data_IF_101800424258
#
_entry.id   IF_101800424258
#
_cell.length_a   1.000
_cell.length_b   1.000
_cell.length_c   1.000
_cell.angle_alpha   90.00
_cell.angle_beta   90.00
_cell.angle_gamma   90.00
#
_symmetry.space_group_name_H-M   'P 1'
#
loop_
_entity.id
_entity.type
_entity.pdbx_description
1 polymer ?
#
# COMPACT_ATOMS: atom_id res chain seq x y z
N UNK A 1 1.27 -28.61 -3.37
CA UNK A 1 2.13 -28.78 -3.94
C UNK A 1 1.97 -29.42 -5.46
N UNK A 2 1.48 -30.99 -5.12
CA UNK A 2 1.37 -31.60 -6.29
C UNK A 2 0.18 -30.71 -7.60
N UNK A 3 -0.62 -29.54 -7.38
CA UNK A 3 -1.30 -28.70 -8.55
C UNK A 3 -0.24 -28.05 -9.01
N UNK A 4 0.59 -27.09 -8.13
CA UNK A 4 1.86 -26.69 -8.87
C UNK A 4 2.49 -27.16 -9.74
N UNK A 5 3.13 -28.54 -9.39
CA UNK A 5 3.95 -29.07 -10.43
C UNK A 5 2.73 -29.45 -11.71
N UNK A 6 1.55 -29.45 -11.13
CA UNK A 6 0.77 -30.34 -12.25
C UNK A 6 0.36 -28.78 -13.60
N UNK A 7 0.31 -27.66 -12.57
CA UNK A 7 0.18 -26.40 -13.52
C UNK A 7 1.38 -25.93 -14.25
N UNK A 8 2.68 -26.01 -14.01
CA UNK A 8 4.01 -26.16 -14.27
C UNK A 8 4.06 -26.75 -15.70
N UNK A 9 3.75 -28.00 -15.62
CA UNK A 9 3.62 -28.90 -16.74
C UNK A 9 2.68 -28.53 -17.86
N UNK A 10 1.93 -27.32 -17.49
CA UNK A 10 0.42 -27.16 -18.59
C UNK A 10 1.49 -25.89 -19.38
N UNK A 11 2.19 -25.09 -18.33
CA UNK A 11 2.69 -23.26 -18.70
C UNK A 11 3.80 -23.39 -18.35
N UNK A 12 4.73 -24.50 -19.16
CA UNK A 12 6.20 -24.56 -18.80
C UNK A 12 7.02 -22.77 -19.32
N UNK A 13 6.38 -22.45 -19.93
CA UNK A 13 6.99 -20.86 -20.59
C UNK A 13 6.39 -19.76 -19.52
N UNK A 14 5.44 -19.98 -18.44
CA UNK A 14 5.37 -18.85 -17.62
C UNK A 14 5.53 -18.73 -16.45
N UNK A 15 6.01 -17.89 -16.10
CA UNK A 15 6.09 -17.56 -14.37
C UNK A 15 5.03 -16.95 -13.64
N UNK A 16 5.17 -17.42 -12.28
CA UNK A 16 3.62 -17.58 -11.50
C UNK A 16 3.99 -16.37 -10.16
N UNK A 17 2.95 -15.49 -9.81
CA UNK A 17 3.36 -14.54 -8.62
C UNK A 17 2.03 -14.98 -7.68
N UNK A 18 2.47 -15.69 -6.82
CA UNK A 18 1.84 -16.17 -5.56
C UNK A 18 1.30 -14.93 -4.79
N UNK A 19 -0.04 -14.79 -4.13
CA UNK A 19 -1.15 -13.91 -3.83
C UNK A 19 -1.82 -15.00 -2.90
N UNK A 20 -1.59 -14.73 -1.86
CA UNK A 20 -2.39 -15.22 -0.42
C UNK A 20 -2.43 -14.57 0.62
N UNK A 21 -2.79 -14.72 1.52
CA UNK A 21 -3.48 -14.22 3.10
C UNK A 21 -2.90 -14.88 4.21
N UNK A 22 -2.89 -14.11 5.59
CA UNK A 22 -1.90 -14.74 6.72
C UNK A 22 -3.08 -15.47 7.71
N UNK A 23 -3.86 -15.82 7.56
CA UNK A 23 -4.80 -16.29 7.77
C UNK A 23 -5.16 -18.25 7.79
N UNK A 24 -4.37 -18.57 6.68
CA UNK A 24 -4.98 -19.60 5.93
C UNK A 24 -3.65 -20.73 5.18
N UNK A 25 -2.49 -20.35 5.96
CA UNK A 25 -1.57 -21.39 5.66
C UNK A 25 -0.86 -21.27 4.28
N UNK A 26 -1.39 -19.72 3.84
CA UNK A 26 -0.52 -19.25 2.69
C UNK A 26 0.91 -18.72 2.47
N UNK A 27 1.41 -18.93 4.14
CA UNK A 27 2.70 -18.36 4.19
C UNK A 27 3.52 -19.56 4.51
N UNK A 28 3.08 -20.78 4.87
CA UNK A 28 3.59 -22.06 4.79
C UNK A 28 3.80 -22.83 2.99
N UNK A 29 2.68 -22.47 2.66
CA UNK A 29 2.74 -22.49 1.23
C UNK A 29 3.89 -21.51 0.25
N UNK A 30 3.79 -20.49 0.72
CA UNK A 30 4.58 -19.29 0.15
C UNK A 30 6.46 -19.84 0.00
N UNK A 31 6.28 -20.37 1.44
CA UNK A 31 7.51 -20.92 1.94
C UNK A 31 8.18 -21.94 1.05
N UNK A 32 7.24 -23.31 1.02
CA UNK A 32 8.09 -24.02 0.45
C UNK A 32 7.42 -23.62 -1.03
N UNK A 33 7.39 -23.04 -1.43
CA UNK A 33 7.18 -22.76 -3.22
C UNK A 33 8.79 -21.83 -3.70
N UNK A 34 9.10 -20.90 -2.59
CA UNK A 34 10.49 -20.59 -2.63
C UNK A 34 11.45 -21.33 -2.39
N UNK A 35 11.47 -22.24 -1.73
CA UNK A 35 12.50 -23.63 -1.59
C UNK A 35 13.72 -24.02 -3.07
N UNK A 36 12.17 -24.42 -3.96
CA UNK A 36 12.43 -25.01 -5.27
C UNK A 36 11.83 -23.73 -6.21
N UNK A 37 12.26 -22.68 -6.43
CA UNK A 37 11.36 -21.61 -7.61
C UNK A 37 11.58 -22.28 -8.96
N UNK A 38 12.60 -22.89 -9.44
CA UNK A 38 12.78 -23.52 -10.70
C UNK A 38 12.06 -24.41 -10.67
N UNK A 39 11.23 -25.43 -9.73
CA UNK A 39 10.41 -26.24 -9.82
C UNK A 39 8.88 -25.83 -10.50
N UNK A 40 8.49 -24.62 -9.51
CA UNK A 40 7.61 -23.96 -9.51
C UNK A 40 7.27 -22.47 -10.40
N UNK A 41 8.22 -22.34 -10.80
CA UNK A 41 8.72 -20.91 -11.76
C UNK A 41 7.75 -19.94 -11.17
N UNK A 42 7.78 -19.54 -9.90
CA UNK A 42 7.47 -18.57 -9.16
C UNK A 42 8.38 -17.37 -8.62
N UNK A 43 7.92 -16.32 -9.55
CA UNK A 43 8.81 -14.93 -9.16
C UNK A 43 9.00 -13.97 -8.23
N UNK A 44 7.85 -14.18 -6.95
CA UNK A 44 7.25 -13.56 -6.09
C UNK A 44 6.15 -14.08 -5.52
N UNK A 45 5.94 -13.83 -4.28
CA UNK A 45 5.40 -14.22 -2.90
C UNK A 45 5.03 -13.20 -1.85
N UNK A 46 3.72 -12.95 -2.43
CA UNK A 46 2.92 -11.35 -1.73
C UNK A 46 1.75 -12.32 -0.34
N UNK A 47 2.13 -11.71 0.68
CA UNK A 47 0.89 -12.30 1.41
C UNK A 47 0.12 -10.83 2.33
N UNK A 48 -1.06 -10.58 2.09
CA UNK A 48 -1.78 -9.70 2.74
C UNK A 48 -2.03 -10.05 3.82
N UNK A 49 -1.66 -8.95 4.68
CA UNK A 49 -1.90 -9.09 6.29
C UNK A 49 -3.29 -8.60 6.16
N UNK A 50 -4.42 -9.88 6.47
CA UNK A 50 -5.70 -9.42 6.82
C UNK A 50 -5.83 -10.01 8.58
N UNK A 51 -4.87 -10.31 9.07
CA UNK A 51 -5.14 -10.81 10.50
C UNK A 51 -4.29 -9.27 11.18
N UNK A 52 -5.70 -7.90 11.83
CA UNK A 52 -4.97 -6.66 12.51
C UNK A 52 -4.89 -7.06 14.02
N UNK A 53 -5.11 -8.19 14.55
CA UNK A 53 -5.18 -8.77 15.90
C UNK A 53 -4.33 -9.58 16.75
N UNK A 54 -2.93 -9.67 16.31
CA UNK A 54 -1.85 -9.99 17.13
C UNK A 54 -1.28 -9.41 18.21
N UNK A 55 -1.18 -7.95 18.27
CA UNK A 55 -0.66 -6.86 18.83
C UNK A 55 -1.76 -5.76 19.37
N UNK A 56 -2.27 -6.67 20.05
CA UNK A 56 -3.40 -5.08 21.51
C UNK A 56 -2.48 -4.36 21.44
N UNK A 57 -1.15 -3.91 21.87
CA UNK A 57 -0.19 -3.45 22.47
C UNK A 57 0.67 -2.39 21.25
N UNK A 58 0.92 -3.05 20.40
CA UNK A 58 1.64 -2.72 19.00
C UNK A 58 0.92 -1.30 18.53
N UNK A 59 1.52 -0.29 18.08
CA UNK A 59 0.87 0.80 17.00
C UNK A 59 0.97 0.07 15.90
N UNK A 60 0.07 0.36 15.24
CA UNK A 60 -0.78 -0.08 13.87
C UNK A 60 0.21 0.08 12.47
N UNK A 61 1.34 0.34 12.55
CA UNK A 61 2.60 0.32 11.95
C UNK A 61 3.49 -1.12 11.99
N UNK A 62 3.51 -2.21 12.30
CA UNK A 62 3.91 -3.09 12.83
C UNK A 62 3.33 -4.58 12.20
N UNK A 63 3.55 -5.37 11.35
CA UNK A 63 3.10 -6.12 10.17
C UNK A 63 2.92 -7.22 12.08
N UNK A 64 1.47 -7.99 11.87
CA UNK A 64 1.95 -8.34 13.16
C UNK A 64 1.88 -10.30 13.43
N UNK A 65 1.38 -10.68 12.08
CA UNK A 65 1.59 -12.04 12.50
C UNK A 65 2.92 -12.30 11.35
N UNK A 66 3.89 -13.10 12.50
CA UNK A 66 5.09 -14.15 11.25
C UNK A 66 5.64 -13.08 10.32
N UNK A 67 5.82 -12.02 10.48
CA UNK A 67 6.37 -11.14 9.57
C UNK A 67 7.76 -11.25 9.76
N UNK A 68 8.71 -11.37 10.66
CA UNK A 68 10.17 -12.10 11.03
C UNK A 68 10.35 -13.11 9.66
N UNK A 69 8.99 -13.75 10.09
CA UNK A 69 9.56 -14.89 9.05
C UNK A 69 9.31 -14.95 7.91
N UNK A 70 8.05 -14.26 7.61
CA UNK A 70 7.95 -14.03 5.92
C UNK A 70 9.28 -12.96 5.24
N UNK A 71 9.77 -12.12 6.02
CA UNK A 71 10.57 -11.83 5.53
C UNK A 71 12.37 -12.27 5.61
N UNK A 72 12.32 -13.28 6.47
CA UNK A 72 13.59 -14.21 6.19
C UNK A 72 13.44 -14.97 5.04
N UNK A 73 12.17 -15.68 4.90
CA UNK A 73 11.93 -16.55 4.19
C UNK A 73 11.66 -15.85 2.50
N UNK A 74 11.68 -14.55 2.07
CA UNK A 74 11.85 -14.13 0.64
C UNK A 74 10.46 -13.95 0.47
N UNK A 75 9.24 -13.46 1.57
CA UNK A 75 8.11 -13.01 1.25
C UNK A 75 7.53 -11.55 1.48
N UNK A 76 6.87 -10.80 0.98
CA UNK A 76 6.59 -9.84 0.63
C UNK A 76 5.23 -9.62 1.31
N UNK A 77 4.73 -8.64 2.72
CA UNK A 77 3.67 -8.85 3.04
C UNK A 77 2.99 -6.90 3.28
N UNK A 78 2.16 -7.52 2.54
CA UNK A 78 1.31 -6.11 2.40
C UNK A 78 -0.39 -5.65 2.94
N UNK A 79 0.13 -4.53 3.13
CA UNK A 79 -1.51 -4.08 3.55
C UNK A 79 -2.53 -3.50 2.56
N UNK A 80 -2.13 -2.61 1.52
CA UNK A 80 -2.49 -2.45 0.12
C UNK A 80 -2.04 -2.86 -1.06
N UNK A 81 -3.16 -3.35 -1.78
CA UNK A 81 -2.37 -3.80 -2.93
C UNK A 81 -1.88 -2.95 -3.87
N UNK A 82 -1.99 -1.27 -3.59
CA UNK A 82 -1.13 -0.21 -4.30
C UNK A 82 0.53 -0.58 -3.77
N UNK A 83 0.78 -1.02 -2.78
CA UNK A 83 1.96 -1.60 -1.88
C UNK A 83 2.63 -2.58 -2.76
N UNK A 84 1.30 -4.01 -2.97
CA UNK A 84 1.90 -5.26 -3.14
C UNK A 84 2.01 -4.97 -4.80
N UNK A 85 1.24 -4.21 -5.79
CA UNK A 85 1.97 -3.64 -7.03
C UNK A 85 3.18 -3.00 -7.38
N UNK A 86 3.15 -1.62 -6.57
CA UNK A 86 4.46 -1.31 -6.36
C UNK A 86 5.76 -2.06 -6.06
N UNK A 87 5.82 -3.38 -5.29
CA UNK A 87 6.21 -4.28 -5.29
C UNK A 87 7.09 -4.88 -6.22
N UNK A 88 6.05 -5.29 -6.90
CA UNK A 88 6.65 -5.84 -8.06
C UNK A 88 6.47 -5.28 -9.06
N UNK A 89 6.76 -3.87 -9.32
CA UNK A 89 7.03 -2.85 -9.98
C UNK A 89 8.37 -2.78 -9.88
N UNK A 90 8.78 -2.43 -8.86
CA UNK A 90 10.09 -2.53 -8.29
C UNK A 90 11.48 -3.50 -8.71
N UNK A 91 10.32 -4.87 -8.77
CA UNK A 91 11.28 -6.18 -9.01
C UNK A 91 11.18 -6.71 -10.39
N UNK A 92 10.65 -5.54 -11.07
CA UNK A 92 10.86 -5.54 -12.84
C UNK A 92 9.33 -6.62 -13.16
N UNK A 93 8.71 -7.03 -12.56
CA UNK A 93 7.26 -8.04 -12.54
C UNK A 93 5.93 -7.63 -12.99
N UNK A 94 5.65 -6.04 -12.91
CA UNK A 94 5.05 -5.01 -13.54
C UNK A 94 5.71 -3.97 -13.94
N UNK A 95 4.99 -3.24 -15.10
CA UNK A 95 4.69 -2.12 -15.47
C UNK A 95 4.45 -0.93 -14.54
N UNK A 96 5.02 0.59 -14.36
CA UNK A 96 4.69 1.54 -13.49
C UNK A 96 3.29 2.19 -13.93
N UNK A 97 2.73 1.66 -14.89
CA UNK A 97 0.97 2.31 -15.96
C UNK A 97 0.68 0.87 -15.09
N UNK A 98 0.38 -0.20 -14.71
CA UNK A 98 -0.10 -1.38 -13.86
C UNK A 98 -0.03 -0.90 -12.97
N UNK A 99 0.29 -0.22 -11.98
CA UNK A 99 0.80 0.63 -10.92
C UNK A 99 -0.13 1.64 -10.40
N UNK A 100 -0.29 2.44 -11.36
CA UNK A 100 -1.08 3.58 -11.68
C UNK A 100 -2.67 3.31 -12.16
N UNK A 101 -2.75 2.17 -12.62
CA UNK A 101 -4.23 1.56 -12.62
C UNK A 101 -4.84 0.53 -11.49
N UNK A 102 -3.84 0.30 -10.45
CA UNK A 102 -4.18 -0.26 -9.32
C UNK A 102 -4.51 0.98 -7.90
N UNK A 103 -3.67 2.26 -8.37
CA UNK A 103 -4.24 3.47 -7.22
C UNK A 103 -5.77 3.77 -7.75
N UNK A 104 -5.92 4.13 -9.18
CA UNK A 104 -7.25 4.47 -9.41
C UNK A 104 -8.21 3.60 -9.46
N UNK A 105 -7.72 2.26 -9.07
CA UNK A 105 -9.04 1.12 -9.28
C UNK A 105 -9.22 1.63 -7.37
N UNK A 106 -8.33 1.91 -6.87
CA UNK A 106 -8.35 1.80 -5.23
C UNK A 106 -8.90 3.15 -5.08
N UNK A 107 -8.60 4.09 -5.23
CA UNK A 107 -9.26 5.69 -5.07
C UNK A 107 -10.48 5.63 -5.43
N UNK A 108 -11.17 4.58 -6.38
CA UNK A 108 -12.50 4.15 -6.80
C UNK A 108 -13.20 3.60 -5.25
N UNK A 109 -12.86 2.22 -5.38
CA UNK A 109 -13.42 1.35 -4.42
C UNK A 109 -13.13 2.69 -3.17
N UNK A 110 -12.10 2.73 -2.34
CA UNK A 110 -12.42 3.60 -1.67
C UNK A 110 -13.32 4.38 -1.30
N UNK A 111 -13.88 5.41 -1.90
CA UNK A 111 -14.80 6.18 -2.33
C UNK A 111 -16.13 5.87 -2.28
N UNK A 112 -16.35 4.46 -2.80
CA UNK A 112 -17.77 3.56 -2.28
C UNK A 112 -17.15 2.66 -1.63
N UNK A 113 -16.64 3.06 -0.70
CA UNK A 113 -17.21 1.83 0.70
C UNK A 113 -18.11 3.10 1.93
N UNK A 114 -18.84 2.08 2.71
CA UNK A 114 -19.71 2.58 3.58
C UNK A 114 -18.81 2.15 4.48
N UNK A 115 -18.51 3.01 5.61
CA UNK A 115 -17.67 2.96 6.81
C UNK A 115 -18.58 3.10 7.76
N UNK A 116 -18.31 2.29 8.77
CA UNK A 116 -19.56 2.03 9.93
C UNK A 116 -18.99 2.97 10.97
N UNK A 117 -17.33 3.33 11.18
CA UNK A 117 -17.08 4.32 11.59
C UNK A 117 -15.93 5.60 11.15
N UNK A 118 -16.01 6.99 11.48
CA UNK A 118 -14.57 7.85 10.89
C UNK A 118 -13.19 7.33 11.10
N UNK A 119 -13.06 6.31 12.28
CA UNK A 119 -11.61 6.42 12.07
C UNK A 119 -11.31 4.97 11.66
N UNK A 120 -12.06 4.33 11.51
CA UNK A 120 -11.97 3.01 10.19
C UNK A 120 -11.55 3.73 8.79
N UNK A 121 -12.08 4.59 8.17
CA UNK A 121 -12.07 5.52 7.24
C UNK A 121 -11.06 6.11 7.42
N UNK A 122 -10.09 6.88 8.04
CA UNK A 122 -8.83 7.44 8.49
C UNK A 122 -8.35 6.16 8.31
N UNK A 123 -8.33 5.18 9.40
CA UNK A 123 -7.22 4.05 9.18
C UNK A 123 -6.83 3.62 7.56
N UNK A 124 -7.59 3.31 6.83
CA UNK A 124 -7.47 3.02 5.68
C UNK A 124 -7.13 4.09 4.92
N UNK A 125 -7.68 5.06 4.95
CA UNK A 125 -6.76 6.42 4.29
C UNK A 125 -5.48 6.45 4.24
N UNK A 126 -5.12 6.46 5.67
CA UNK A 126 -3.51 6.36 5.88
C UNK A 126 -2.74 5.23 5.68
N UNK A 127 -3.22 3.85 5.22
CA UNK A 127 -2.39 3.05 4.82
C UNK A 127 -2.30 3.00 3.01
N UNK A 128 -3.85 3.56 2.43
CA UNK A 128 -3.32 4.33 1.04
C UNK A 128 -2.34 4.91 1.07
N UNK A 129 -2.45 5.69 1.42
CA UNK A 129 -1.48 7.54 1.20
C UNK A 129 -0.51 7.16 1.37
N UNK A 130 0.11 6.20 2.59
CA UNK A 130 1.69 5.60 2.31
C UNK A 130 1.82 5.00 1.47
N UNK A 131 1.36 4.01 1.18
CA UNK A 131 1.56 3.03 -0.43
C UNK A 131 1.78 4.36 -1.52
N UNK A 132 0.66 5.62 -2.09
CA UNK A 132 0.41 6.27 -2.40
C UNK A 132 1.73 7.18 -2.78
N UNK A 133 2.16 7.61 -1.76
CA UNK A 133 3.43 8.29 -1.69
C UNK A 133 4.41 7.67 -2.14
N UNK A 134 5.21 6.07 -2.05
CA UNK A 134 6.26 5.60 -2.73
C UNK A 134 5.73 5.54 -4.50
N UNK A 135 4.15 5.33 -5.00
CA UNK A 135 4.14 5.24 -6.27
C UNK A 135 4.69 6.66 -7.28
N UNK A 136 3.82 8.17 -6.01
CA UNK A 136 3.94 9.57 -6.64
C UNK A 136 5.62 9.98 -6.51
N UNK A 137 6.53 9.24 -5.78
CA UNK A 137 8.02 9.28 -6.03
C UNK A 137 8.60 9.24 -6.92
N UNK A 138 7.93 8.34 -8.30
CA UNK A 138 7.98 7.34 -9.19
C UNK A 138 7.88 8.10 -10.72
N UNK A 139 7.07 9.37 -9.98
CA UNK A 139 6.27 10.14 -10.91
C UNK A 139 6.68 11.68 -11.28
N UNK A 140 6.90 11.92 -12.96
CA UNK A 140 6.77 13.25 -13.02
C UNK A 140 5.77 13.87 -12.63
N UNK A 141 6.01 15.36 -11.82
CA UNK A 141 5.20 16.30 -11.22
C UNK A 141 3.78 16.05 -11.67
N UNK A 142 3.80 16.39 -12.97
CA UNK A 142 2.06 16.20 -13.82
C UNK A 142 1.56 15.09 -13.41
N UNK A 143 2.13 13.78 -13.66
CA UNK A 143 1.31 12.93 -13.46
C UNK A 143 1.00 12.54 -12.17
N UNK A 144 2.01 12.57 -11.28
CA UNK A 144 1.87 12.55 -9.76
C UNK A 144 0.31 13.49 -9.35
N UNK A 145 0.30 14.88 -9.77
CA UNK A 145 -0.29 15.81 -9.61
C UNK A 145 -1.82 15.45 -10.45
N UNK A 146 -1.63 14.58 -11.25
CA UNK A 146 -3.21 13.98 -11.84
C UNK A 146 -3.22 12.88 -10.79
N UNK A 147 -2.41 12.07 -10.74
CA UNK A 147 -2.90 10.77 -9.79
C UNK A 147 -3.24 11.44 -8.43
N UNK A 148 -2.69 11.99 -7.46
CA UNK A 148 -3.19 12.70 -6.52
C UNK A 148 -4.63 13.75 -6.49
N UNK A 149 -5.12 13.85 -7.89
CA UNK A 149 -6.34 14.66 -8.00
C UNK A 149 -7.49 13.64 -7.88
N UNK A 150 -7.23 12.25 -8.40
CA UNK A 150 -8.14 11.24 -8.16
C UNK A 150 -8.43 10.86 -6.61
N UNK A 151 -7.83 11.08 -6.26
CA UNK A 151 -7.45 11.03 -4.39
C UNK A 151 -8.74 12.13 -3.95
N UNK A 152 -9.80 11.32 -3.01
CA UNK A 152 -11.07 12.01 -2.70
C UNK A 152 -10.49 12.83 -1.39
N UNK A 153 -11.21 14.37 -1.43
CA UNK A 153 -10.59 15.22 0.21
C UNK A 153 -10.24 14.47 1.00
N UNK A 154 -11.59 13.32 1.37
CA UNK A 154 -11.08 12.53 3.07
C UNK A 154 -10.19 11.55 2.84
N UNK A 155 -9.32 11.33 1.92
CA UNK A 155 -8.34 10.64 2.01
C UNK A 155 -7.09 11.30 2.28
N UNK A 156 -7.28 12.84 2.05
CA UNK A 156 -5.77 13.58 2.56
C UNK A 156 -6.31 14.52 3.42
N UNK A 157 -7.19 14.38 4.42
CA UNK A 157 -7.57 15.15 5.39
C UNK A 157 -6.63 15.38 6.61
N UNK A 158 -6.04 16.74 6.57
CA UNK A 158 -4.89 16.60 7.62
C UNK A 158 -5.48 17.03 9.17
N UNK A 159 -6.80 16.21 9.43
CA UNK A 159 -7.04 16.54 11.20
C UNK A 159 -7.09 17.67 11.29
N UNK A 160 -7.90 18.45 10.87
CA UNK A 160 -7.79 20.13 10.91
C UNK A 160 -9.47 20.70 11.40
N UNK A 161 -10.25 19.36 11.72
CA UNK A 161 -12.05 19.41 11.89
C UNK A 161 -12.05 19.21 13.51
N UNK A 162 -11.27 18.84 14.06
CA UNK A 162 -11.00 18.19 15.34
C UNK A 162 -11.69 19.86 16.56
N UNK A 163 -11.46 20.96 15.71
CA UNK A 163 -11.36 22.43 16.76
C UNK A 163 -12.61 23.52 16.13
N UNK A 164 -14.27 22.72 16.02
CA UNK A 164 -15.16 23.62 16.23
C UNK A 164 -16.32 23.52 17.61
N UNK A 165 -15.21 23.62 18.56
CA UNK A 165 -15.96 23.78 19.79
C UNK A 165 -15.40 25.28 20.79
N UNK A 166 -15.31 26.15 19.89
CA UNK A 166 -15.01 27.34 20.45
C UNK A 166 -14.79 28.38 19.53
N UNK A 167 -16.04 29.71 19.61
CA UNK A 167 -16.33 30.57 18.61
C UNK A 167 -15.38 31.89 18.58
N UNK A 168 -14.28 31.34 17.49
CA UNK A 168 -13.19 32.77 16.96
C UNK A 168 -13.38 32.67 16.04
N UNK A 169 -13.35 33.81 15.04
CA UNK A 169 -13.86 34.01 13.97
C UNK A 169 -12.58 33.93 13.13
N UNK A 170 -12.01 32.72 12.66
CA UNK A 170 -10.75 32.62 11.70
C UNK A 170 -11.11 33.49 10.51
N UNK A 171 -10.01 34.36 10.41
CA UNK A 171 -9.98 35.09 9.05
C UNK A 171 -9.20 34.28 7.73
N UNK A 172 -10.02 34.79 6.61
CA UNK A 172 -9.71 33.97 5.77
C UNK A 172 -8.68 33.69 5.23
N UNK A 173 -7.93 32.57 4.95
CA UNK A 173 -7.29 32.67 4.28
C UNK A 173 -7.50 32.15 2.99
N UNK A 174 -6.15 32.91 2.10
CA UNK A 174 -6.77 33.09 0.50
C UNK A 174 -6.98 31.92 -0.06
N UNK A 175 -8.38 32.11 -0.85
CA UNK A 175 -8.54 31.18 -1.23
C UNK A 175 -7.41 29.96 -2.85
N UNK A 176 -6.53 29.38 -2.29
CA UNK A 176 -5.98 29.00 -3.13
C UNK A 176 -6.44 28.09 -4.29
N UNK A 177 -5.81 28.20 -5.41
CA UNK A 177 -6.37 27.46 -7.00
C UNK A 177 -6.02 26.43 -6.49
N UNK A 178 -6.88 25.30 -7.89
CA UNK A 178 -6.47 24.06 -7.45
C UNK A 178 -5.60 23.16 -7.69
N UNK A 179 -4.51 23.91 -8.55
CA UNK A 179 -3.28 23.34 -8.96
C UNK A 179 -2.22 24.28 -7.65
N UNK A 180 -2.49 25.42 -7.05
CA UNK A 180 -1.87 25.16 -5.80
C UNK A 180 -2.29 24.74 -4.83
N UNK A 181 -3.16 23.92 -4.51
CA UNK A 181 -3.65 23.17 -3.86
C UNK A 181 -3.01 21.79 -3.72
N UNK A 182 -3.62 21.14 -5.33
CA UNK A 182 -2.77 20.03 -5.60
C UNK A 182 -1.04 19.74 -5.50
N UNK A 183 -0.33 21.27 -5.42
CA UNK A 183 1.27 21.27 -5.19
C UNK A 183 1.19 21.18 -4.13
N UNK A 184 0.68 21.43 -2.86
CA UNK A 184 0.60 21.44 -1.56
C UNK A 184 0.68 20.16 -1.30
N UNK A 185 -0.34 19.46 -1.76
CA UNK A 185 -0.69 18.34 -1.46
C UNK A 185 0.97 17.49 -1.96
N UNK A 186 1.26 17.05 -3.09
CA UNK A 186 2.21 16.68 -3.74
C UNK A 186 3.69 17.04 -2.62
N UNK A 187 4.04 17.93 -2.10
CA UNK A 187 5.04 18.41 -1.31
C UNK A 187 4.59 17.52 0.18
N UNK A 188 3.47 17.49 0.23
CA UNK A 188 2.99 17.15 1.50
C UNK A 188 3.16 15.87 1.71
N UNK A 189 2.95 14.85 0.58
CA UNK A 189 2.85 13.21 -0.01
C UNK A 189 4.55 12.69 0.24
N UNK A 190 4.99 13.85 -0.59
CA UNK A 190 6.49 13.42 -0.50
C UNK A 190 7.63 13.91 0.62
N UNK A 191 7.10 14.78 1.30
CA UNK A 191 7.43 14.87 2.94
C UNK A 191 7.38 13.64 3.69
N UNK A 192 6.39 13.06 3.69
CA UNK A 192 5.67 12.24 4.35
C UNK A 192 6.56 10.98 3.96
N UNK A 193 6.66 10.58 2.25
CA UNK A 193 7.52 9.16 2.07
C UNK A 193 8.96 9.56 2.58
N UNK A 194 9.53 10.59 2.66
CA UNK A 194 10.68 10.98 2.59
C UNK A 194 11.27 10.61 4.41
N UNK A 195 10.30 11.39 5.38
CA UNK A 195 10.54 10.91 6.92
C UNK A 195 10.34 9.45 7.45
N UNK A 196 9.05 8.70 6.92
CA UNK A 196 9.03 6.75 6.76
C UNK A 196 10.39 6.32 6.76
N UNK A 197 10.78 7.01 5.56
CA UNK A 197 12.83 6.16 5.15
C UNK A 197 13.55 6.61 6.37
N UNK A 198 13.48 7.98 6.79
CA UNK A 198 14.77 8.25 7.49
C UNK A 198 14.07 7.49 8.96
N UNK A 199 12.81 7.20 9.30
CA UNK A 199 12.69 6.38 10.69
C UNK A 199 13.25 5.07 10.84
N UNK A 200 12.70 4.17 9.45
CA UNK A 200 13.35 3.02 9.08
C UNK A 200 14.86 2.65 9.02
N UNK A 201 15.82 3.29 8.51
CA UNK A 201 16.93 3.78 8.58
C UNK A 201 17.41 3.84 10.43
N UNK A 202 16.83 4.48 11.21
CA UNK A 202 17.18 4.65 12.22
C UNK A 202 16.91 3.38 13.68
N UNK A 203 16.09 2.16 12.98
CA UNK A 203 15.77 1.33 13.81
C UNK A 203 17.03 -0.17 13.00
N UNK A 204 17.69 0.08 12.89
CA UNK A 204 19.15 -1.11 12.35
C UNK A 204 20.57 -0.49 13.03
#
# INVERSE_FOLDING_TARGET
MQNFVRFKRIFAEHRFVFVGDNGQGDIDLGKELLKNPQLYAVSAVLIHDVIRNHATDKPPSRHSYREIECNQSGIYSFRTYIGASFHLYVAGLLSLGSVIRVVEKTALAYAAIVFDTREQKRNLAQEILADVAAVVNELPDQQAMALLSLLHDDLVDTGDDDDKLNGTVKQKKPRLTREELLQQRLEAVRKSATKLSQTLQRDI
#
